data_IF_770203984977
#
_entry.id   IF_770203984977
#
_cell.length_a   1.000
_cell.length_b   1.000
_cell.length_c   1.000
_cell.angle_alpha   90.00
_cell.angle_beta   90.00
_cell.angle_gamma   90.00
#
_symmetry.space_group_name_H-M   'P 1'
#
loop_
_entity.id
_entity.type
_entity.pdbx_description
1 polymer ?
#
# COMPACT_ATOMS: atom_id res chain seq x y z
N UNK A 1 -22.92 -14.33 6.15
CA UNK A 1 -22.85 -15.25 4.90
C UNK A 1 -22.76 -13.67 4.17
N UNK A 2 -21.80 -12.83 3.45
CA UNK A 2 -22.02 -11.96 2.63
C UNK A 2 -22.85 -12.64 0.86
N UNK A 3 -23.31 -12.32 0.40
CA UNK A 3 -23.83 -13.01 -1.07
C UNK A 3 -22.14 -12.20 -1.60
N UNK A 4 -20.82 -13.52 -1.93
CA UNK A 4 -20.71 -12.92 -2.70
C UNK A 4 -20.90 -12.77 -4.05
N UNK A 5 -21.55 -11.96 -4.27
CA UNK A 5 -22.11 -11.27 -5.63
C UNK A 5 -20.61 -11.51 -6.54
N UNK A 6 -20.22 -12.43 -7.56
CA UNK A 6 -19.79 -12.27 -8.64
C UNK A 6 -19.40 -11.52 -9.47
N UNK A 7 -18.99 -10.63 -9.35
CA UNK A 7 -18.96 -9.02 -10.40
C UNK A 7 -18.30 -10.12 -11.38
N UNK A 8 -19.46 -10.29 -12.58
CA UNK A 8 -18.74 -10.50 -14.10
C UNK A 8 -17.57 -9.36 -14.82
N UNK A 9 -17.73 -7.79 -14.32
CA UNK A 9 -17.41 -6.92 -15.17
C UNK A 9 -17.29 -5.83 -13.92
N UNK A 10 -16.03 -6.32 -13.44
CA UNK A 10 -14.92 -4.80 -12.55
C UNK A 10 -14.18 -4.29 -13.60
N UNK A 11 -14.29 -3.03 -13.24
CA UNK A 11 -13.43 -1.81 -13.87
C UNK A 11 -12.32 -1.36 -12.88
N UNK A 12 -11.15 -1.82 -13.60
CA UNK A 12 -10.12 -1.14 -12.44
C UNK A 12 -9.87 0.62 -12.80
N UNK A 13 -10.18 1.40 -11.95
CA UNK A 13 -9.90 2.82 -12.15
C UNK A 13 -8.32 2.92 -12.10
N UNK A 14 -7.69 3.95 -12.50
CA UNK A 14 -6.52 4.72 -12.70
C UNK A 14 -6.23 5.68 -11.76
N UNK A 15 -5.26 6.40 -11.76
CA UNK A 15 -4.98 7.42 -10.80
C UNK A 15 -5.74 9.12 -11.03
N UNK A 16 -6.13 8.72 -12.20
CA UNK A 16 -7.08 10.33 -13.13
C UNK A 16 -8.36 9.73 -12.50
N UNK A 17 -8.68 8.38 -12.89
CA UNK A 17 -10.40 7.98 -12.50
C UNK A 17 -10.62 8.40 -10.36
N UNK A 18 -9.60 7.45 -9.88
CA UNK A 18 -9.96 8.02 -8.65
C UNK A 18 -9.58 9.20 -8.17
N UNK A 19 -9.09 10.34 -8.89
CA UNK A 19 -8.67 11.86 -8.40
C UNK A 19 -10.22 12.75 -8.80
N UNK A 20 -10.95 12.12 -9.66
CA UNK A 20 -12.14 12.14 -9.93
C UNK A 20 -13.20 12.00 -8.97
N UNK A 21 -13.14 10.92 -8.70
CA UNK A 21 -13.73 10.22 -7.58
C UNK A 21 -13.92 10.54 -6.02
N UNK A 22 -12.50 10.75 -6.25
CA UNK A 22 -12.43 11.57 -4.66
C UNK A 22 -12.42 12.79 -4.61
N UNK A 23 -12.91 13.75 -5.29
CA UNK A 23 -12.81 15.08 -5.34
C UNK A 23 -13.94 15.32 -4.14
N UNK A 24 -15.47 15.13 -4.21
CA UNK A 24 -16.42 15.28 -3.51
C UNK A 24 -16.19 15.05 -2.26
N UNK A 25 -14.79 14.14 -1.43
CA UNK A 25 -14.84 14.24 -0.55
C UNK A 25 -13.30 14.37 0.04
N UNK A 26 -12.91 15.08 -0.66
CA UNK A 26 -11.34 16.07 -0.49
C UNK A 26 -11.46 17.29 0.66
N UNK A 27 -10.86 17.04 1.58
CA UNK A 27 -11.04 18.32 2.35
C UNK A 27 -10.30 20.00 1.62
N UNK A 28 -10.99 20.86 1.41
CA UNK A 28 -10.87 22.16 0.42
C UNK A 28 -9.61 22.09 -0.01
N UNK A 29 -8.34 22.41 1.59
CA UNK A 29 -7.36 22.77 1.08
C UNK A 29 -6.05 21.34 0.97
N UNK A 30 -6.58 20.25 0.69
CA UNK A 30 -5.39 19.45 0.97
C UNK A 30 -5.30 19.03 -0.73
N UNK A 31 -3.55 18.85 -1.44
CA UNK A 31 -4.06 18.70 -2.51
C UNK A 31 -4.59 17.50 -3.33
N UNK A 32 -5.07 16.98 -4.19
CA UNK A 32 -4.90 16.10 -4.88
C UNK A 32 -4.85 14.61 -4.71
N UNK A 33 -3.35 14.94 -4.84
CA UNK A 33 -2.44 14.14 -4.79
C UNK A 33 -1.75 13.90 -3.62
N UNK A 34 -1.78 14.42 -2.35
CA UNK A 34 -2.10 13.85 -1.29
C UNK A 34 -2.99 13.12 -0.47
N UNK A 35 -4.18 13.46 -0.83
CA UNK A 35 -5.22 12.72 -0.32
C UNK A 35 -5.54 11.58 -1.46
N UNK A 36 -5.20 11.45 -2.71
CA UNK A 36 -4.92 9.91 -3.12
C UNK A 36 -4.11 9.08 -2.45
N UNK A 37 -2.65 9.17 -1.83
CA UNK A 37 -1.97 8.74 -1.43
C UNK A 37 -2.43 8.48 0.18
N UNK A 38 -2.99 9.31 0.85
CA UNK A 38 -3.60 9.07 2.45
C UNK A 38 -5.03 7.87 2.43
N UNK A 39 -5.62 8.05 0.71
CA UNK A 39 -6.10 7.01 1.27
C UNK A 39 -5.64 5.56 0.53
N UNK A 40 -4.79 5.24 -0.12
CA UNK A 40 -4.29 4.51 -0.22
C UNK A 40 -3.21 4.03 0.86
N UNK A 41 -2.43 4.81 1.52
CA UNK A 41 -2.16 4.36 2.46
C UNK A 41 -2.85 3.78 3.60
N UNK A 42 -3.92 4.35 4.10
CA UNK A 42 -5.15 4.20 5.19
C UNK A 42 -5.70 2.49 4.54
N UNK A 43 -5.73 2.16 3.40
CA UNK A 43 -6.33 0.98 2.86
C UNK A 43 -5.09 0.27 3.32
N UNK A 44 -4.07 0.24 2.65
CA UNK A 44 -3.02 -0.78 2.92
C UNK A 44 -3.03 -1.04 4.55
N UNK A 45 -2.88 -0.35 5.23
CA UNK A 45 -2.60 -0.41 6.72
C UNK A 45 -4.26 -1.14 7.24
N UNK A 46 -5.26 -0.94 6.73
CA UNK A 46 -6.27 -1.54 7.20
C UNK A 46 -6.34 -3.09 6.98
N UNK A 47 -5.69 -3.27 5.53
CA UNK A 47 -5.44 -4.86 5.18
C UNK A 47 -4.24 -5.59 6.08
N UNK A 48 -3.13 -4.29 6.52
CA UNK A 48 -1.90 -5.12 7.52
C UNK A 48 -2.81 -5.29 8.98
N UNK A 49 -4.03 -4.52 9.27
CA UNK A 49 -4.06 -4.35 10.32
C UNK A 49 -5.15 -5.63 10.81
N UNK A 50 -5.86 -6.19 9.48
CA UNK A 50 -6.64 -6.85 9.51
C UNK A 50 -8.17 -6.61 10.01
N UNK A 51 -8.30 -5.38 9.78
CA UNK A 51 -9.96 -4.92 9.77
C UNK A 51 -10.96 -5.22 9.08
N UNK A 52 -11.17 -5.95 8.99
CA UNK A 52 -12.44 -6.45 7.69
C UNK A 52 -13.69 -6.59 8.68
N UNK A 53 -14.60 -5.38 9.34
CA UNK A 53 -16.05 -5.73 9.99
C UNK A 53 -16.99 -5.55 8.73
N UNK A 54 -18.35 -5.38 9.39
CA UNK A 54 -19.20 -5.28 8.08
C UNK A 54 -19.99 -3.49 8.22
N UNK A 55 -18.88 -3.02 8.70
CA UNK A 55 -18.70 -1.62 8.87
C UNK A 55 -17.88 -0.46 8.30
N UNK A 56 -17.59 -0.14 6.95
CA UNK A 56 -16.43 0.58 7.15
C UNK A 56 -15.54 1.50 7.76
N UNK A 57 -16.61 2.48 7.84
CA UNK A 57 -16.50 3.29 8.76
C UNK A 57 -15.67 3.40 10.44
N UNK A 58 -16.25 2.34 11.01
CA UNK A 58 -15.44 1.64 11.88
C UNK A 58 -13.98 1.09 11.79
N UNK A 59 -14.08 0.26 10.37
CA UNK A 59 -12.83 -0.06 10.25
C UNK A 59 -11.63 1.15 9.54
N UNK A 60 -12.46 2.22 9.18
CA UNK A 60 -11.24 2.93 8.84
C UNK A 60 -10.93 3.93 10.53
N UNK A 61 -11.56 4.06 11.11
CA UNK A 61 -12.07 4.78 12.00
C UNK A 61 -10.85 4.22 13.33
N UNK A 62 -10.74 2.99 13.32
CA UNK A 62 -9.73 1.99 14.08
C UNK A 62 -8.25 1.52 13.77
N UNK A 63 -8.36 1.89 12.13
CA UNK A 63 -7.11 1.87 11.15
C UNK A 63 -5.93 3.42 11.58
N UNK A 64 -7.05 4.45 11.25
CA UNK A 64 -6.28 5.83 11.50
C UNK A 64 -6.08 5.80 12.88
N UNK A 65 -6.41 5.63 14.27
CA UNK A 65 -6.29 5.75 15.45
C UNK A 65 -5.05 4.92 15.58
N UNK A 66 -4.67 3.65 14.97
CA UNK A 66 -3.93 2.62 15.25
C UNK A 66 -2.58 3.47 14.21
N UNK A 67 -2.62 3.67 13.13
CA UNK A 67 -1.78 4.13 12.52
C UNK A 67 -0.75 5.75 13.29
N UNK A 68 -1.83 6.77 13.58
CA UNK A 68 -1.31 7.34 14.80
C UNK A 68 -0.81 7.47 15.87
N UNK A 69 -1.13 6.00 16.38
CA UNK A 69 0.19 5.64 17.31
C UNK A 69 1.28 5.14 17.10
N UNK A 70 1.28 4.16 15.88
CA UNK A 70 2.51 3.42 15.19
C UNK A 70 2.74 3.92 14.56
N UNK A 71 2.46 4.61 13.83
CA UNK A 71 3.03 4.97 12.15
C UNK A 71 3.11 6.74 12.40
N UNK A 72 3.05 7.67 13.08
CA UNK A 72 2.84 8.93 13.31
C UNK A 72 3.33 9.91 12.49
N UNK A 73 4.52 9.55 11.98
CA UNK A 73 5.69 9.87 11.14
C UNK A 73 5.01 9.92 9.75
N UNK A 74 4.58 8.58 8.76
CA UNK A 74 4.10 8.45 7.87
C UNK A 74 3.15 9.19 8.01
N UNK A 75 1.90 9.38 9.15
CA UNK A 75 0.76 10.00 8.64
C UNK A 75 1.67 11.67 8.28
N UNK A 76 2.10 12.29 9.42
CA UNK A 76 2.63 13.76 8.73
C UNK A 76 3.17 13.91 7.80
N UNK A 77 3.77 13.37 6.97
CA UNK A 77 4.85 13.01 5.99
C UNK A 77 3.64 13.52 4.65
N UNK A 78 2.17 13.33 4.56
CA UNK A 78 1.63 13.06 3.52
C UNK A 78 0.75 14.52 3.95
N UNK A 79 0.99 15.40 5.15
CA UNK A 79 0.52 16.43 5.69
C UNK A 79 1.24 17.64 5.18
N UNK A 80 2.63 16.89 4.72
CA UNK A 80 3.50 17.90 4.82
C UNK A 80 3.79 19.01 3.63
N UNK A 81 4.42 20.40 3.52
CA UNK A 81 4.53 20.78 2.37
C UNK A 81 5.78 21.70 2.58
N UNK A 82 6.55 21.80 1.87
CA UNK A 82 7.91 22.48 1.93
C UNK A 82 8.91 22.31 3.55
N UNK A 83 8.74 20.84 3.97
CA UNK A 83 9.03 20.85 5.06
C UNK A 83 8.14 21.30 6.53
N UNK A 84 7.06 22.02 6.33
CA UNK A 84 6.24 22.41 7.44
C UNK A 84 4.91 21.21 7.41
N UNK A 85 4.38 20.73 8.58
CA UNK A 85 3.34 19.63 8.68
C UNK A 85 2.07 20.48 9.08
N UNK A 86 1.47 20.70 8.18
CA UNK A 86 -0.27 21.28 7.66
C UNK A 86 -1.03 20.91 9.17
N UNK A 87 -0.88 20.95 10.23
CA UNK A 87 -0.92 20.53 11.55
C UNK A 87 -3.12 20.81 11.93
N UNK A 88 -3.57 21.94 11.07
CA UNK A 88 -4.93 22.40 10.57
C UNK A 88 -5.46 20.75 9.97
N UNK A 89 -5.00 20.13 8.59
CA UNK A 89 -5.19 19.41 8.01
C UNK A 89 -4.90 17.79 8.15
N UNK A 90 -4.11 17.91 9.01
CA UNK A 90 -4.15 16.58 9.68
C UNK A 90 -4.53 16.50 11.04
N UNK A 91 -5.38 17.37 11.56
CA UNK A 91 -6.30 17.17 12.59
C UNK A 91 -7.17 16.87 12.41
N UNK A 92 -7.57 18.03 11.01
CA UNK A 92 -9.47 16.93 10.41
C UNK A 92 -9.59 16.34 10.38
N UNK A 93 -8.24 15.22 9.16
CA UNK A 93 -8.41 14.39 8.76
C UNK A 93 -7.90 13.00 10.03
N UNK A 94 -7.56 13.34 11.37
CA UNK A 94 -7.24 12.58 12.26
C UNK A 94 -8.83 12.27 12.50
N UNK A 95 -9.52 13.52 12.79
CA UNK A 95 -11.35 13.21 13.04
C UNK A 95 -12.17 12.98 12.05
N UNK A 96 -11.80 13.27 10.59
CA UNK A 96 -13.16 13.25 9.94
C UNK A 96 -12.35 11.90 8.65
N UNK A 97 -11.37 11.52 8.41
CA UNK A 97 -10.92 11.26 7.69
C UNK A 97 -11.68 9.53 6.93
N UNK A 98 -11.64 9.01 8.18
CA UNK A 98 -12.24 7.60 8.76
C UNK A 98 -13.69 7.68 7.83
N UNK A 99 -14.49 8.76 7.38
CA UNK A 99 -15.83 9.25 6.96
C UNK A 99 -15.26 9.21 5.42
N UNK A 100 -14.08 10.40 5.18
CA UNK A 100 -14.24 10.44 3.69
C UNK A 100 -13.92 9.16 2.63
N UNK A 101 -13.13 8.38 3.99
CA UNK A 101 -12.54 7.05 2.90
C UNK A 101 -13.09 6.20 2.70
N UNK A 102 -14.32 6.01 3.65
CA UNK A 102 -15.59 4.88 3.59
C UNK A 102 -16.33 5.36 2.49
N UNK A 103 -16.74 6.71 2.33
CA UNK A 103 -17.35 7.59 1.42
C UNK A 103 -16.60 7.01 0.05
N UNK A 104 -15.40 7.58 -0.02
CA UNK A 104 -15.02 6.93 -1.54
C UNK A 104 -14.95 5.62 -1.63
N UNK A 105 -14.36 4.82 -1.12
CA UNK A 105 -14.69 3.26 -1.10
C UNK A 105 -16.17 2.47 -1.36
N UNK A 106 -17.10 3.31 -0.48
CA UNK A 106 -18.66 3.07 -1.14
C UNK A 106 -19.35 3.92 -2.31
N UNK A 107 -18.72 4.40 -2.85
CA UNK A 107 -18.66 5.43 -4.28
C UNK A 107 -17.96 4.26 -5.57
N UNK A 108 -16.60 3.71 -5.11
CA UNK A 108 -15.89 2.98 -6.20
C UNK A 108 -16.74 1.93 -6.14
N UNK A 109 -17.49 1.11 -5.19
CA UNK A 109 -18.07 -0.10 -4.92
C UNK A 109 -19.10 0.08 -6.02
N UNK A 110 -20.05 1.04 -5.52
CA UNK A 110 -21.25 1.31 -6.31
C UNK A 110 -20.97 1.18 -7.95
N UNK A 111 -20.17 1.51 -8.47
CA UNK A 111 -20.11 1.42 -9.55
C UNK A 111 -18.98 0.29 -9.94
N UNK A 112 -18.87 -0.88 -9.24
CA UNK A 112 -18.31 -1.83 -9.30
C UNK A 112 -16.71 -1.98 -9.73
N UNK A 113 -15.86 -0.82 -8.93
CA UNK A 113 -14.59 -0.39 -9.34
C UNK A 113 -13.63 -0.55 -8.48
N UNK A 114 -12.31 -0.97 -8.73
CA UNK A 114 -11.57 -1.48 -7.73
C UNK A 114 -9.85 -0.14 -8.61
N UNK A 115 -9.48 0.20 -7.41
CA UNK A 115 -8.16 1.02 -7.50
C UNK A 115 -7.16 -0.35 -7.19
N UNK A 116 -6.04 0.25 -8.14
CA UNK A 116 -4.81 -0.29 -7.38
C UNK A 116 -4.61 -0.80 -6.35
N UNK A 117 -4.81 0.00 -4.89
CA UNK A 117 -4.66 -0.65 -3.86
C UNK A 117 -5.72 -1.49 -3.55
N UNK A 118 -6.73 -1.57 -3.92
CA UNK A 118 -7.56 -2.60 -4.01
C UNK A 118 -7.26 -4.01 -4.31
N UNK A 119 -6.39 -3.54 -5.31
CA UNK A 119 -6.14 -5.01 -6.32
C UNK A 119 -4.82 -5.73 -5.04
N UNK A 120 -3.91 -4.95 -4.27
CA UNK A 120 -3.07 -5.50 -3.60
C UNK A 120 -3.74 -6.35 -2.12
N UNK A 121 -4.47 -5.28 -1.87
CA UNK A 121 -5.16 -5.54 -0.47
C UNK A 121 -6.31 -6.70 -0.68
N UNK A 122 -6.46 -6.95 -1.74
CA UNK A 122 -7.84 -8.01 -2.00
C UNK A 122 -6.70 -9.63 -2.18
N UNK A 123 -5.31 -9.11 -2.87
CA UNK A 123 -4.44 -10.77 -3.22
C UNK A 123 -3.51 -10.44 -1.44
N UNK A 124 -3.28 -9.42 -0.77
CA UNK A 124 -3.25 -9.97 0.80
C UNK A 124 -4.12 -10.94 1.51
N UNK A 125 -5.54 -10.48 1.24
CA UNK A 125 -6.35 -10.89 1.88
C UNK A 125 -6.78 -12.17 1.38
N UNK A 126 -6.75 -12.68 0.11
CA UNK A 126 -7.01 -13.83 -0.58
C UNK A 126 -5.96 -14.85 0.34
N UNK A 127 -4.65 -14.84 0.18
CA UNK A 127 -3.72 -15.36 1.07
C UNK A 127 -3.20 -15.32 2.17
N UNK A 128 -4.29 -15.15 3.17
CA UNK A 128 -4.73 -15.05 4.05
C UNK A 128 -5.35 -16.55 4.53
N UNK A 129 -6.18 -16.76 3.57
CA UNK A 129 -6.30 -18.42 3.43
C UNK A 129 -4.78 -19.11 2.77
N UNK A 130 -4.94 -20.33 3.65
CA UNK A 130 -3.78 -20.98 3.77
C UNK A 130 -3.94 -21.96 2.26
N UNK A 131 -4.97 -22.69 2.29
CA UNK A 131 -5.43 -22.91 0.48
C UNK A 131 -4.86 -22.20 -0.53
N UNK A 132 -5.42 -21.20 -0.33
CA UNK A 132 -5.12 -20.26 -1.80
C UNK A 132 -3.70 -20.20 -1.66
N UNK A 133 -2.88 -19.65 -0.60
CA UNK A 133 -1.99 -19.02 -0.78
C UNK A 133 -0.65 -20.37 -1.00
N UNK A 134 -1.21 -21.91 -0.55
CA UNK A 134 -0.38 -22.65 -0.90
C UNK A 134 -0.27 -22.94 -2.22
N UNK A 135 -1.63 -23.13 -2.84
CA UNK A 135 -1.57 -23.33 -4.05
C UNK A 135 -1.06 -22.20 -4.97
N UNK A 136 -0.69 -20.67 -4.84
CA UNK A 136 0.25 -19.78 -5.61
C UNK A 136 1.67 -20.55 -5.47
N UNK A 137 1.54 -20.31 -4.01
CA UNK A 137 2.85 -20.73 -3.43
C UNK A 137 3.79 -21.70 -4.65
N UNK A 138 3.16 -23.00 -4.33
CA UNK A 138 3.59 -24.20 -5.24
C UNK A 138 3.56 -24.16 -6.96
N UNK A 139 3.30 -22.96 -7.25
CA UNK A 139 3.44 -22.63 -8.82
C UNK A 139 4.92 -22.40 -9.29
N UNK A 140 5.17 -21.81 -8.41
CA UNK A 140 6.59 -20.74 -8.50
C UNK A 140 7.63 -21.60 -7.65
N UNK A 141 8.49 -22.43 -8.04
CA UNK A 141 10.32 -22.69 -7.55
C UNK A 141 11.28 -21.41 -7.65
N UNK A 142 11.28 -20.33 -8.10
CA UNK A 142 11.70 -19.17 -8.39
C UNK A 142 10.71 -17.93 -8.00
N UNK A 143 11.38 -16.64 -7.88
CA UNK A 143 10.61 -15.65 -7.28
C UNK A 143 11.81 -14.41 -7.45
N UNK A 144 11.51 -13.52 -8.62
CA UNK A 144 12.25 -12.50 -8.48
C UNK A 144 11.67 -11.20 -9.16
N UNK A 145 11.82 -10.26 -7.83
CA UNK A 145 11.56 -8.90 -7.39
C UNK A 145 12.78 -7.92 -8.15
N UNK A 146 11.99 -7.09 -9.07
CA UNK A 146 13.26 -6.09 -9.45
C UNK A 146 12.95 -4.94 -9.15
N UNK A 147 13.74 -3.92 -9.14
CA UNK A 147 13.41 -2.54 -8.72
C UNK A 147 12.47 -2.36 -7.08
N UNK A 148 13.47 -3.35 -6.04
CA UNK A 148 12.66 -3.75 -4.43
C UNK A 148 12.57 -2.19 -3.67
N UNK A 149 13.41 -1.36 -4.14
CA UNK A 149 13.31 -0.04 -3.59
C UNK A 149 11.82 0.21 -3.92
N UNK A 150 10.91 0.32 -4.16
CA UNK A 150 9.91 1.11 -4.53
C UNK A 150 8.80 0.16 -3.92
N UNK A 151 9.05 -0.81 -3.63
CA UNK A 151 8.31 -1.87 -3.02
C UNK A 151 7.34 -1.14 -1.97
N UNK A 152 5.99 -0.92 -1.71
CA UNK A 152 5.53 -0.94 -0.41
C UNK A 152 5.65 -1.77 0.64
N UNK A 153 5.11 -1.31 1.69
CA UNK A 153 5.16 -2.72 2.77
C UNK A 153 4.12 -3.69 2.69
N UNK A 154 2.76 -3.26 2.05
CA UNK A 154 1.63 -4.19 2.07
C UNK A 154 2.25 -5.35 0.79
N UNK A 155 2.62 -4.78 0.03
CA UNK A 155 3.36 -5.23 -1.37
C UNK A 155 4.64 -6.82 -1.01
N UNK A 156 5.40 -5.94 0.09
CA UNK A 156 6.11 -6.77 0.58
C UNK A 156 5.98 -8.06 1.17
N UNK A 157 4.89 -7.47 2.22
CA UNK A 157 4.03 -8.66 2.87
C UNK A 157 3.10 -9.67 1.95
N UNK A 158 3.08 -9.38 0.75
CA UNK A 158 2.16 -10.39 0.09
C UNK A 158 3.27 -11.20 -0.86
N UNK A 159 4.46 -10.61 -0.80
CA UNK A 159 5.72 -11.42 -1.58
C UNK A 159 5.83 -12.72 -0.20
N UNK A 160 6.20 -12.10 0.77
CA UNK A 160 6.59 -12.47 1.82
C UNK A 160 5.58 -13.95 2.12
N UNK A 161 4.82 -13.92 1.87
CA UNK A 161 3.82 -15.29 1.96
C UNK A 161 3.99 -16.39 0.76
N UNK A 162 4.45 -15.63 -0.36
CA UNK A 162 4.87 -16.56 -1.22
C UNK A 162 6.54 -17.39 -1.11
N UNK A 163 7.26 -16.76 -0.44
CA UNK A 163 8.74 -16.91 -0.70
C UNK A 163 8.94 -18.34 0.53
N UNK A 164 8.09 -18.75 1.33
CA UNK A 164 8.50 -20.21 2.22
C UNK A 164 8.72 -21.39 1.03
N UNK A 165 9.43 -21.92 0.71
CA UNK A 165 10.18 -23.01 0.06
C UNK A 165 10.60 -22.83 -1.23
N UNK A 166 10.40 -21.50 -1.63
CA UNK A 166 10.77 -20.52 -3.06
C UNK A 166 12.48 -20.58 -3.30
N UNK A 167 13.50 -20.35 -4.04
CA UNK A 167 14.39 -19.44 -4.01
C UNK A 167 13.83 -17.83 -4.80
N UNK A 168 14.11 -17.07 -3.88
CA UNK A 168 13.90 -15.97 -3.68
C UNK A 168 15.29 -14.84 -4.08
N UNK A 169 15.31 -13.84 -5.47
CA UNK A 169 16.17 -12.99 -5.52
C UNK A 169 15.57 -11.35 -5.25
N UNK A 170 16.03 -10.57 -4.86
CA UNK A 170 15.39 -9.19 -4.63
C UNK A 170 17.04 -8.32 -5.42
N UNK A 171 16.44 -7.48 -6.47
CA UNK A 171 17.12 -6.67 -7.57
C UNK A 171 16.56 -5.33 -7.09
N UNK A 172 17.77 -4.17 -6.79
CA UNK A 172 17.52 -2.74 -6.00
C UNK A 172 18.38 -2.17 -6.04
N UNK A 173 18.21 -1.17 -6.31
CA UNK A 173 19.70 0.38 -5.80
C UNK A 173 18.38 1.12 -4.85
N UNK A 174 18.86 1.31 -3.48
CA UNK A 174 18.68 2.43 -2.56
C UNK A 174 18.62 3.86 -2.96
N UNK A 175 19.89 4.35 -3.96
CA UNK A 175 20.21 5.46 -4.40
C UNK A 175 18.63 5.98 -5.67
N UNK A 176 18.82 5.04 -5.91
CA UNK A 176 17.14 5.02 -7.04
C UNK A 176 16.14 5.05 -6.73
N UNK A 177 15.79 5.11 -5.51
CA UNK A 177 14.37 5.57 -4.43
C UNK A 177 13.75 6.47 -4.94
N UNK A 178 12.61 6.61 -5.56
CA UNK A 178 12.13 8.01 -5.73
C UNK A 178 10.63 8.43 -5.56
N UNK A 179 10.20 6.88 -4.63
CA UNK A 179 8.48 6.83 -4.30
C UNK A 179 8.75 6.45 -2.92
N UNK A 180 9.64 7.06 -2.07
CA UNK A 180 9.50 7.15 -0.59
C UNK A 180 8.14 8.17 0.39
N UNK A 181 7.62 8.72 -1.05
CA UNK A 181 6.05 9.71 -0.49
C UNK A 181 4.97 8.87 -0.32
N UNK A 182 5.22 7.29 -1.21
CA UNK A 182 4.18 6.54 -1.04
C UNK A 182 4.70 5.52 -0.06
N UNK A 183 5.10 5.57 0.53
CA UNK A 183 5.55 4.67 2.33
C UNK A 183 6.35 3.75 1.77
N UNK A 184 6.97 3.47 0.78
CA UNK A 184 8.16 2.94 0.32
C UNK A 184 9.18 3.00 1.69
N UNK A 185 9.75 2.15 2.28
CA UNK A 185 10.89 1.96 3.08
C UNK A 185 11.72 0.92 3.34
N UNK A 186 12.54 1.03 1.48
CA UNK A 186 13.55 -0.05 1.39
C UNK A 186 14.32 -0.35 2.32
N UNK A 187 15.10 0.42 3.35
CA UNK A 187 16.17 0.10 4.12
C UNK A 187 15.39 -1.11 5.23
N UNK A 188 14.29 -0.43 5.89
CA UNK A 188 13.66 -1.21 6.48
C UNK A 188 13.00 -2.36 6.18
N UNK A 189 12.47 -2.40 5.27
CA UNK A 189 12.16 -3.95 4.08
C UNK A 189 13.57 -4.61 4.44
N UNK A 190 14.68 -4.03 3.60
CA UNK A 190 15.42 -5.22 3.44
C UNK A 190 16.33 -5.15 4.87
N UNK A 191 16.59 -5.10 5.79
CA UNK A 191 16.70 -5.20 6.69
C UNK A 191 16.22 -5.91 7.54
N UNK A 192 14.84 -6.26 7.27
CA UNK A 192 13.81 -7.17 7.55
C UNK A 192 14.17 -8.59 7.02
N UNK A 193 14.21 -8.38 5.50
CA UNK A 193 14.94 -9.79 4.46
C UNK A 193 15.80 -9.43 5.19
N UNK A 194 17.46 -9.24 5.17
CA UNK A 194 18.65 -9.77 5.75
C UNK A 194 18.45 -10.40 7.28
N UNK A 195 17.44 -10.28 8.09
CA UNK A 195 17.23 -10.48 9.32
C UNK A 195 16.96 -11.81 9.29
N UNK A 196 15.56 -12.48 8.77
CA UNK A 196 14.78 -13.20 8.35
C UNK A 196 15.22 -14.12 7.29
N UNK A 197 16.11 -13.94 6.26
CA UNK A 197 16.36 -15.16 5.51
C UNK A 197 18.13 -15.39 5.19
N UNK A 198 18.81 -14.22 5.97
CA UNK A 198 20.43 -14.02 5.60
C UNK A 198 20.75 -14.45 4.33
N UNK A 199 20.88 -13.74 3.28
CA UNK A 199 20.50 -13.81 1.91
C UNK A 199 21.93 -13.49 1.50
N UNK A 200 22.48 -14.37 0.34
CA UNK A 200 23.78 -13.91 -0.22
C UNK A 200 23.62 -12.98 -0.80
N UNK A 201 24.21 -11.77 -1.06
CA UNK A 201 24.30 -10.57 -1.09
C UNK A 201 25.39 -10.15 -2.32
N UNK A 202 24.95 -9.85 -3.63
CA UNK A 202 25.84 -9.54 -4.58
C UNK A 202 26.09 -8.08 -4.67
N UNK A 203 27.12 -6.84 -4.91
CA UNK A 203 27.36 -6.26 -5.01
C UNK A 203 27.68 -5.32 -6.31
N UNK A 204 27.26 -5.02 -7.21
CA UNK A 204 27.60 -4.09 -8.78
C UNK A 204 28.17 -3.10 -8.56
N UNK A 205 29.28 -2.75 -8.29
CA UNK A 205 30.32 -1.25 -8.40
C UNK A 205 30.28 -0.55 -9.05
N UNK A 206 30.26 -1.58 -10.70
CA UNK A 206 29.99 -0.86 -11.96
C UNK A 206 28.69 0.13 -12.59
N UNK A 207 28.81 1.22 -13.01
CA UNK A 207 27.51 1.74 -13.70
C UNK A 207 27.67 1.80 -15.14
N UNK A 208 27.09 0.53 -16.26
CA UNK A 208 27.04 0.59 -17.50
C UNK A 208 25.81 1.68 -18.27
N UNK A 209 24.83 2.39 -17.52
CA UNK A 209 23.68 3.13 -17.61
C UNK A 209 23.92 4.30 -18.25
N UNK A 210 24.77 5.18 -17.35
CA UNK A 210 25.07 6.40 -17.63
C UNK A 210 26.86 6.51 -17.91
N UNK A 211 26.71 7.54 -18.48
CA UNK A 211 28.27 7.49 -18.87
C UNK A 211 28.66 9.24 -17.75
N UNK A 212 29.79 9.26 -17.14
CA UNK A 212 30.24 10.40 -16.59
C UNK A 212 30.83 11.54 -17.26
N UNK A 213 29.82 12.70 -17.40
CA UNK A 213 29.92 14.14 -18.31
C UNK A 213 29.65 15.01 -16.91
#
# INVERSE_FOLDING_TARGET
>A
KRNETLYTDVTIFDEEDCKELSEPYRPGKLREMSFANIIGMVKEYRSLYGFYSDNLVVDYKRTIARLQKEQRPAIEQQFSSFGNVLYSELHDFLNHGHEWIAAYDESLASVHGLDFTDLICGVHRLFQDPIVRERWRSRYSYISVDEMQDTGVLEYKVLEMLWEGNHVLLCGDYFQTIYEWRGSDPFRLLKQFDTDFKPLKIIFYENYRSNWT
#
